data_IF_445786842383
#
_entry.id   IF_445786842383
#
_cell.length_a   1.000
_cell.length_b   1.000
_cell.length_c   1.000
_cell.angle_alpha   90.00
_cell.angle_beta   90.00
_cell.angle_gamma   90.00
#
_symmetry.space_group_name_H-M   'P 1'
#
loop_
_entity.id
_entity.type
_entity.pdbx_description
1 polymer ?
#
# COMPACT_ATOMS: atom_id res chain seq x y z
N UNK A 1 -3.47 8.57 20.43
CA UNK A 1 -3.65 7.54 19.21
C UNK A 1 -2.62 6.33 18.89
N UNK A 2 -2.84 5.36 19.56
CA UNK A 2 -1.63 4.29 19.62
C UNK A 2 -0.97 4.12 18.33
N UNK A 3 -2.02 3.96 17.31
CA UNK A 3 -1.32 4.17 15.91
C UNK A 3 -0.26 4.91 15.41
N UNK A 4 -0.55 6.27 15.35
CA UNK A 4 0.23 7.22 15.15
C UNK A 4 2.07 7.40 15.78
N UNK A 5 1.61 6.78 17.21
CA UNK A 5 2.87 6.67 18.27
C UNK A 5 3.84 5.35 17.34
N UNK A 6 3.49 3.87 17.05
CA UNK A 6 4.01 3.19 17.01
C UNK A 6 4.42 3.14 15.23
N UNK A 7 3.18 4.07 14.43
CA UNK A 7 4.09 4.62 12.94
C UNK A 7 5.22 5.17 13.24
N UNK A 8 5.20 6.04 14.46
CA UNK A 8 6.61 7.49 14.92
C UNK A 8 7.82 6.18 15.03
N UNK A 9 7.30 5.25 15.84
CA UNK A 9 8.40 4.68 16.23
C UNK A 9 9.36 3.26 14.98
N UNK A 10 8.62 2.93 14.32
CA UNK A 10 8.82 2.30 13.30
C UNK A 10 9.49 3.25 12.08
N UNK A 11 8.48 4.06 11.81
CA UNK A 11 9.42 5.09 11.13
C UNK A 11 10.17 6.22 10.96
N UNK A 12 10.08 6.50 12.05
CA UNK A 12 10.91 7.60 12.72
C UNK A 12 10.27 9.00 12.20
N UNK A 13 11.74 9.29 11.35
CA UNK A 13 10.74 11.36 11.33
C UNK A 13 10.38 10.80 10.10
N UNK A 14 10.24 10.34 9.10
CA UNK A 14 8.91 10.02 8.18
C UNK A 14 7.68 10.22 8.20
N UNK A 15 7.65 9.59 9.67
CA UNK A 15 6.22 9.64 10.52
C UNK A 15 5.92 11.17 11.34
N UNK A 16 4.86 12.62 11.25
CA UNK A 16 4.93 13.56 11.73
C UNK A 16 4.68 13.23 13.66
N UNK A 17 5.31 13.87 14.43
CA UNK A 17 4.77 13.89 15.62
C UNK A 17 3.35 14.31 15.45
N UNK A 18 2.29 13.47 16.16
CA UNK A 18 1.20 14.10 16.25
C UNK A 18 0.50 13.64 18.04
N UNK A 19 -0.23 15.07 18.20
CA UNK A 19 -0.06 15.17 19.79
C UNK A 19 -1.71 15.67 19.84
N UNK A 20 -2.42 15.00 20.49
CA UNK A 20 -3.83 14.87 20.69
C UNK A 20 -4.48 16.24 22.07
N UNK A 21 -4.58 17.48 21.27
CA UNK A 21 -4.77 18.36 22.27
C UNK A 21 -5.84 18.68 23.34
N UNK A 22 -6.92 17.99 22.85
CA UNK A 22 -8.36 17.61 23.34
C UNK A 22 -9.40 17.74 22.73
N UNK A 23 -10.60 17.83 23.02
CA UNK A 23 -11.62 18.27 22.27
C UNK A 23 -12.94 19.12 22.68
N UNK A 24 -12.97 19.64 22.07
CA UNK A 24 -14.09 20.85 21.99
C UNK A 24 -15.98 21.03 21.50
N UNK A 25 -16.81 21.00 22.21
CA UNK A 25 -17.91 20.89 22.18
C UNK A 25 -18.05 21.95 21.14
N UNK A 26 -18.98 22.05 20.17
CA UNK A 26 -19.34 22.75 19.07
C UNK A 26 -20.57 23.46 19.07
N UNK A 27 -21.07 24.06 18.58
CA UNK A 27 -22.20 24.72 18.91
C UNK A 27 -23.50 24.56 18.67
N UNK A 28 -24.47 23.78 19.60
CA UNK A 28 -25.79 23.63 19.72
C UNK A 28 -26.67 23.92 18.35
N UNK A 29 -27.00 23.21 17.58
CA UNK A 29 -27.80 23.84 16.27
C UNK A 29 -29.51 23.51 17.02
N UNK A 30 -30.46 24.40 16.03
CA UNK A 30 -31.75 24.21 16.53
C UNK A 30 -32.04 22.68 16.44
N UNK A 31 -32.50 22.04 17.09
CA UNK A 31 -32.96 21.02 16.89
C UNK A 31 -32.16 19.97 17.33
N UNK A 32 -30.87 20.04 17.60
CA UNK A 32 -29.87 18.65 17.94
C UNK A 32 -29.42 19.49 19.25
N UNK A 33 -30.07 19.63 20.77
CA UNK A 33 -29.66 20.28 21.78
C UNK A 33 -28.67 19.33 22.45
N UNK A 34 -29.07 17.81 22.36
CA UNK A 34 -28.60 17.10 23.41
C UNK A 34 -27.19 16.30 23.30
N UNK A 35 -26.49 16.72 21.83
CA UNK A 35 -25.44 16.41 21.38
C UNK A 35 -24.47 17.11 20.70
N UNK A 36 -23.86 17.78 21.15
CA UNK A 36 -23.51 19.04 20.26
C UNK A 36 -22.04 18.55 19.31
N UNK A 37 -21.52 18.43 18.34
CA UNK A 37 -21.08 17.82 17.73
C UNK A 37 -19.50 17.67 18.31
N UNK A 38 -19.04 16.89 18.43
CA UNK A 38 -17.43 16.86 19.22
C UNK A 38 -16.57 17.20 18.11
N UNK A 39 -15.36 18.25 18.34
CA UNK A 39 -14.67 18.85 17.32
C UNK A 39 -12.87 18.01 18.50
N UNK A 40 -12.45 17.24 17.79
CA UNK A 40 -10.99 16.81 18.81
C UNK A 40 -10.20 17.42 17.73
N UNK A 41 -9.08 18.42 18.10
CA UNK A 41 -7.79 18.92 17.92
C UNK A 41 -6.63 18.63 18.30
N UNK A 42 -5.84 18.34 17.13
CA UNK A 42 -4.58 17.91 16.83
C UNK A 42 -3.45 18.97 16.57
N UNK A 43 -1.96 18.74 17.32
CA UNK A 43 -1.26 19.16 16.94
C UNK A 43 -0.28 18.52 15.98
N UNK A 44 -0.21 18.78 14.80
CA UNK A 44 0.75 17.56 14.15
C UNK A 44 1.76 18.37 13.25
N UNK A 45 3.46 18.14 13.27
CA UNK A 45 4.76 18.18 12.90
C UNK A 45 4.31 18.31 11.26
N UNK A 46 5.00 19.78 10.94
CA UNK A 46 4.43 20.31 9.01
C UNK A 46 5.96 19.30 9.05
N UNK A 47 6.28 18.06 8.01
CA UNK A 47 6.88 17.76 7.16
C UNK A 47 7.09 18.28 6.64
N UNK A 48 8.49 18.44 5.73
CA UNK A 48 8.94 18.90 4.84
C UNK A 48 8.50 18.59 3.28
N UNK A 49 8.94 18.81 2.08
CA UNK A 49 8.33 18.32 0.98
C UNK A 49 7.17 19.03 -0.10
N UNK A 50 6.23 18.21 -0.40
CA UNK A 50 4.98 18.45 -1.19
C UNK A 50 4.54 17.31 -1.27
N UNK A 51 2.84 17.26 -1.50
CA UNK A 51 2.44 16.00 -1.80
C UNK A 51 2.48 15.42 -3.24
N UNK A 52 2.60 13.88 -3.14
CA UNK A 52 3.32 13.80 -4.62
C UNK A 52 1.73 13.66 -5.61
N UNK A 53 0.99 14.19 -5.08
CA UNK A 53 -0.58 14.20 -5.79
C UNK A 53 0.02 15.65 -6.26
N UNK A 54 0.27 16.43 -5.65
CA UNK A 54 0.33 17.56 -6.75
C UNK A 54 1.51 17.60 -7.70
N UNK A 55 2.55 17.01 -7.51
CA UNK A 55 3.47 16.85 -8.49
C UNK A 55 3.10 16.03 -9.41
N UNK A 56 2.63 14.77 -9.44
CA UNK A 56 2.02 14.10 -10.94
C UNK A 56 1.15 15.00 -11.35
N UNK A 57 0.18 15.80 -10.87
CA UNK A 57 -0.41 16.36 -12.00
C UNK A 57 0.19 17.66 -12.54
N UNK A 58 1.57 17.56 -12.42
CA UNK A 58 2.27 18.17 -13.27
C UNK A 58 3.03 17.67 -14.40
N UNK A 59 2.43 17.46 -15.59
CA UNK A 59 2.83 16.62 -16.83
C UNK A 59 4.20 16.67 -17.41
N UNK A 60 4.97 17.26 -16.55
CA UNK A 60 6.58 18.04 -17.27
C UNK A 60 7.76 17.63 -16.49
N UNK A 61 7.51 17.00 -15.11
CA UNK A 61 8.49 17.39 -13.82
C UNK A 61 8.63 15.92 -13.57
N UNK A 62 8.62 14.90 -14.30
CA UNK A 62 9.27 13.38 -13.53
C UNK A 62 9.88 13.28 -14.35
N UNK A 63 11.68 12.96 -14.61
CA UNK A 63 12.52 12.21 -14.83
C UNK A 63 12.74 10.69 -14.67
N UNK A 64 12.96 9.88 -15.47
CA UNK A 64 12.79 8.72 -14.38
C UNK A 64 13.72 8.47 -13.17
N UNK A 65 14.89 9.20 -13.11
CA UNK A 65 15.31 9.15 -11.45
C UNK A 65 14.62 9.37 -10.67
N UNK A 66 13.64 10.88 -10.49
CA UNK A 66 12.44 10.57 -9.76
C UNK A 66 11.80 9.87 -9.52
N UNK A 67 11.35 8.85 -10.57
CA UNK A 67 10.01 8.04 -9.98
C UNK A 67 10.92 6.78 -9.39
N UNK A 68 12.21 6.53 -10.35
CA UNK A 68 13.10 5.31 -9.14
C UNK A 68 13.49 5.92 -8.00
N UNK A 69 14.24 7.00 -7.60
CA UNK A 69 13.93 7.22 -6.44
C UNK A 69 12.84 7.08 -5.13
N UNK A 70 12.03 7.08 -5.64
CA UNK A 70 10.68 7.45 -4.95
C UNK A 70 9.96 5.97 -4.98
N UNK A 71 10.36 5.01 -5.71
CA UNK A 71 9.88 3.87 -6.28
C UNK A 71 11.12 3.06 -4.77
N UNK A 72 12.30 3.65 -4.86
CA UNK A 72 13.28 2.58 -4.01
C UNK A 72 12.76 3.31 -2.49
N UNK A 73 12.41 4.53 -2.34
CA UNK A 73 11.99 4.57 -1.28
C UNK A 73 10.62 4.16 -0.36
N UNK A 74 9.66 3.74 -0.82
CA UNK A 74 8.90 2.96 -0.89
C UNK A 74 8.97 1.32 -0.67
N UNK A 75 10.24 1.16 -1.47
CA UNK A 75 10.72 -0.42 -1.08
C UNK A 75 11.23 -0.20 0.46
N UNK A 76 12.11 0.70 0.76
CA UNK A 76 12.90 0.50 2.18
C UNK A 76 11.87 1.50 3.28
N UNK A 77 10.76 1.62 3.02
CA UNK A 77 9.55 1.57 4.10
C UNK A 77 8.96 0.20 4.15
N UNK A 78 8.46 -0.27 3.09
CA UNK A 78 7.84 -1.47 3.24
C UNK A 78 8.67 -1.99 4.04
N UNK A 79 10.16 -2.47 3.56
CA UNK A 79 11.68 -3.51 4.23
C UNK A 79 11.27 -3.34 5.95
N UNK A 80 11.66 -1.81 6.10
CA UNK A 80 11.52 -1.06 7.30
C UNK A 80 10.59 -1.50 8.22
N UNK A 81 8.66 -1.38 7.90
CA UNK A 81 8.20 -2.40 8.49
C UNK A 81 8.28 -3.84 8.47
N UNK A 82 8.49 -4.86 7.49
CA UNK A 82 8.96 -6.09 7.92
C UNK A 82 9.80 -6.38 8.81
N UNK A 83 11.16 -5.58 8.77
CA UNK A 83 12.03 -5.83 9.65
C UNK A 83 11.11 -5.30 11.58
N UNK A 84 10.02 -4.64 11.59
CA UNK A 84 9.16 -4.16 12.67
C UNK A 84 8.04 -5.15 12.77
N UNK A 85 8.23 -6.29 12.08
CA UNK A 85 7.21 -7.64 11.92
C UNK A 85 6.80 -7.96 13.62
N UNK A 86 5.70 -8.13 13.56
CA UNK A 86 4.90 -8.71 14.86
C UNK A 86 4.32 -10.03 14.58
N UNK A 87 4.65 -11.08 15.32
CA UNK A 87 3.72 -12.62 15.39
C UNK A 87 2.12 -12.72 15.11
N UNK A 88 1.76 -13.33 14.11
CA UNK A 88 0.04 -13.19 14.19
C UNK A 88 -0.54 -13.28 15.56
N UNK A 89 0.16 -14.64 16.10
CA UNK A 89 -0.30 -14.66 17.71
C UNK A 89 -0.91 -13.53 18.60
N UNK A 90 -0.48 -12.60 18.27
CA UNK A 90 -0.48 -11.20 18.91
C UNK A 90 -2.00 -10.84 19.04
N UNK A 91 -3.09 -10.71 20.24
CA UNK A 91 -4.24 -10.60 20.02
C UNK A 91 -4.65 -9.24 19.59
N UNK A 92 -3.68 -8.52 20.33
CA UNK A 92 -4.01 -7.26 20.23
C UNK A 92 -3.30 -6.05 19.16
N UNK A 93 -2.89 -7.08 18.38
CA UNK A 93 -2.39 -6.27 17.12
C UNK A 93 -3.06 -5.77 15.75
N UNK A 94 -4.44 -6.53 15.67
CA UNK A 94 -5.14 -6.39 15.14
C UNK A 94 -5.81 -5.20 14.90
N UNK A 95 -6.45 -4.24 13.91
CA UNK A 95 -7.00 -3.18 13.49
C UNK A 95 -8.40 -3.61 12.83
N UNK A 96 -9.02 -3.01 12.95
CA UNK A 96 -10.68 -2.72 12.48
C UNK A 96 -10.37 -4.30 10.77
N UNK A 97 -9.47 -3.61 9.80
CA UNK A 97 -9.71 -4.50 8.69
C UNK A 97 -9.08 -6.05 9.28
N UNK A 98 -7.94 -5.94 9.81
CA UNK A 98 -7.25 -7.12 10.61
C UNK A 98 -8.26 -8.16 11.10
N UNK A 99 -8.91 -7.89 11.89
CA UNK A 99 -9.54 -8.15 12.59
C UNK A 99 -11.37 -9.13 11.66
N UNK A 100 -11.24 -8.68 10.43
CA UNK A 100 -12.59 -9.06 9.66
C UNK A 100 -11.97 -9.03 8.39
N UNK A 101 -11.05 -9.77 8.46
CA UNK A 101 -10.43 -9.99 7.55
C UNK A 101 -11.33 -11.15 6.25
N UNK A 102 -11.67 -12.45 7.12
CA UNK A 102 -12.37 -13.69 6.45
C UNK A 102 -14.08 -12.33 5.93
N UNK A 103 -14.35 -12.10 6.86
CA UNK A 103 -15.50 -11.25 6.02
C UNK A 103 -15.38 -10.22 4.97
N UNK A 104 -15.07 -9.65 5.05
CA UNK A 104 -14.56 -8.60 3.97
C UNK A 104 -14.08 -9.57 2.64
N UNK A 105 -13.15 -10.43 2.69
CA UNK A 105 -13.03 -11.45 1.40
C UNK A 105 -14.54 -12.23 1.18
N UNK A 106 -15.00 -12.45 2.22
CA UNK A 106 -16.69 -13.58 1.65
C UNK A 106 -17.11 -12.50 1.08
N UNK A 107 -16.94 -10.93 1.58
CA UNK A 107 -18.15 -9.91 0.76
C UNK A 107 -17.17 -9.47 -0.68
N UNK A 108 -16.14 -9.77 -1.23
CA UNK A 108 -15.70 -9.66 -2.09
C UNK A 108 -16.11 -10.73 -3.22
N UNK A 109 -16.27 -11.86 -2.74
CA UNK A 109 -16.55 -12.87 -3.66
C UNK A 109 -17.51 -12.93 -4.40
N UNK A 110 -18.80 -12.05 -3.35
CA UNK A 110 -20.11 -11.59 -3.91
C UNK A 110 -20.26 -10.59 -4.32
N UNK A 111 -19.12 -10.12 -5.49
CA UNK A 111 -19.09 -9.03 -6.61
C UNK A 111 -20.14 -9.76 -8.05
N UNK A 112 -20.50 -8.82 -8.33
CA UNK A 112 -21.35 -8.91 -10.16
C UNK A 112 -20.13 -9.11 -11.04
N UNK A 113 -19.32 -8.62 -10.88
CA UNK A 113 -18.14 -8.86 -11.88
C UNK A 113 -17.59 -10.13 -12.15
N UNK A 114 -17.86 -11.38 -12.34
CA UNK A 114 -17.03 -12.67 -12.57
C UNK A 114 -15.78 -12.78 -12.33
N UNK A 115 -15.28 -11.85 -13.33
CA UNK A 115 -13.69 -11.88 -13.21
C UNK A 115 -13.02 -11.60 -11.73
N UNK A 116 -13.51 -10.47 -11.30
CA UNK A 116 -13.38 -9.73 -9.83
C UNK A 116 -13.56 -11.08 -8.97
N UNK A 117 -14.89 -11.69 -9.29
CA UNK A 117 -15.34 -12.59 -7.86
C UNK A 117 -14.05 -14.02 -7.48
N UNK A 118 -13.81 -14.01 -9.02
CA UNK A 118 -12.85 -15.10 -9.46
C UNK A 118 -11.65 -15.33 -8.44
N UNK A 119 -10.95 -13.41 -8.42
CA UNK A 119 -10.09 -13.19 -7.99
C UNK A 119 -9.81 -12.97 -6.91
N UNK A 120 -11.33 -13.03 -6.36
CA UNK A 120 -11.73 -12.60 -5.14
C UNK A 120 -11.69 -14.03 -3.89
N UNK A 121 -12.43 -14.83 -5.12
CA UNK A 121 -12.24 -16.39 -4.87
C UNK A 121 -10.52 -16.67 -4.34
N UNK A 122 -9.42 -16.70 -5.59
CA UNK A 122 -8.40 -17.05 -5.42
C UNK A 122 -7.79 -16.74 -4.00
N UNK A 123 -7.81 -15.59 -3.77
CA UNK A 123 -7.28 -14.59 -2.35
C UNK A 123 -8.00 -15.53 -1.26
N UNK A 124 -9.36 -16.04 -1.61
CA UNK A 124 -9.77 -16.87 0.05
C UNK A 124 -9.48 -17.52 0.48
N UNK A 125 -9.09 -18.65 -1.26
CA UNK A 125 -8.27 -20.10 -0.47
C UNK A 125 -7.10 -19.73 -0.42
N UNK A 126 -6.07 -18.18 -0.46
CA UNK A 126 -4.95 -18.52 -0.14
C UNK A 126 -5.09 -17.66 1.40
N UNK A 127 -6.02 -17.52 2.29
CA UNK A 127 -6.36 -16.56 2.92
C UNK A 127 -5.97 -17.03 4.64
N UNK A 128 -5.72 -18.56 4.50
CA UNK A 128 -4.81 -19.09 5.48
C UNK A 128 -3.30 -19.10 5.60
N UNK A 129 -2.73 -18.66 4.68
CA UNK A 129 -1.51 -18.63 4.32
C UNK A 129 -1.28 -17.34 4.61
N UNK A 130 -1.79 -16.31 3.84
CA UNK A 130 -1.65 -14.66 4.06
C UNK A 130 -1.28 -14.27 5.35
N UNK A 131 -2.38 -15.16 6.02
CA UNK A 131 -2.54 -14.96 7.61
C UNK A 131 -1.18 -15.61 8.36
N UNK A 132 -0.27 -16.11 7.70
CA UNK A 132 0.70 -16.38 8.45
C UNK A 132 2.07 -16.12 8.22
N UNK A 133 2.17 -14.86 7.44
CA UNK A 133 2.83 -13.80 6.81
C UNK A 133 3.55 -12.89 7.99
N UNK A 134 4.36 -12.47 8.08
CA UNK A 134 4.51 -11.27 8.83
C UNK A 134 3.51 -10.35 9.01
N UNK A 135 3.06 -9.91 10.02
CA UNK A 135 2.73 -8.49 9.94
C UNK A 135 2.99 -7.69 10.47
N UNK A 136 2.69 -6.54 9.57
CA UNK A 136 4.01 -5.23 9.03
C UNK A 136 2.60 -4.42 9.16
N UNK A 137 3.47 -3.16 10.03
CA UNK A 137 2.65 -1.91 9.97
C UNK A 137 1.96 -1.29 8.58
N UNK A 138 0.86 -1.52 8.43
CA UNK A 138 0.59 -0.57 7.34
C UNK A 138 -0.21 0.96 7.25
N UNK A 139 -0.09 1.49 6.10
CA UNK A 139 -0.71 3.24 6.46
C UNK A 139 -1.93 3.10 6.22
N UNK A 140 -2.82 1.95 5.84
CA UNK A 140 -4.16 2.06 6.35
C UNK A 140 -4.76 2.42 4.89
N UNK A 141 -4.59 4.16 4.40
CA UNK A 141 -4.90 5.11 3.44
C UNK A 141 -3.48 5.22 2.51
N UNK A 142 -2.58 4.86 1.65
CA UNK A 142 -0.75 5.07 1.51
C UNK A 142 -1.28 5.92 -0.11
N UNK A 143 -1.72 6.73 -0.20
CA UNK A 143 -2.21 7.41 -1.62
C UNK A 143 -1.08 8.80 -2.26
N UNK A 144 -1.30 8.72 -3.21
CA UNK A 144 -0.62 9.73 -3.52
C UNK A 144 -0.23 11.18 -2.87
N UNK A 145 -1.51 11.84 -2.56
CA UNK A 145 -2.03 12.66 -1.43
C UNK A 145 -1.69 12.62 -0.22
N UNK A 146 -1.32 11.20 0.18
CA UNK A 146 -0.29 11.14 1.89
C UNK A 146 0.85 10.96 1.89
N UNK A 147 1.50 10.89 0.82
CA UNK A 147 2.91 10.90 0.32
C UNK A 147 3.60 12.12 0.25
N UNK A 148 4.64 12.90 0.80
CA UNK A 148 5.16 13.74 0.90
C UNK A 148 6.48 13.48 0.26
N UNK A 149 6.89 14.43 -0.94
CA UNK A 149 8.22 14.09 -1.12
C UNK A 149 8.98 15.79 -2.20
N UNK A 150 10.29 15.10 -1.89
CA UNK A 150 11.34 16.61 -2.06
C UNK A 150 10.83 16.73 -3.80
N UNK A 151 10.44 17.33 -4.75
CA UNK A 151 10.16 17.57 -5.69
C UNK A 151 10.62 17.60 -6.47
N UNK A 152 11.85 17.81 -6.11
CA UNK A 152 13.25 18.17 -7.33
C UNK A 152 13.84 17.01 -7.65
N UNK A 153 14.47 15.96 -6.65
CA UNK A 153 14.45 14.76 -6.32
C UNK A 153 13.95 13.10 -6.13
N UNK A 154 12.17 13.53 -6.11
CA UNK A 154 11.56 12.12 -5.84
C UNK A 154 12.00 11.84 -4.34
N UNK A 155 12.61 11.86 -3.52
CA UNK A 155 12.58 10.98 -2.24
C UNK A 155 11.19 11.93 -1.32
N UNK A 156 11.08 10.44 -1.25
CA UNK A 156 9.82 10.52 0.29
C UNK A 156 10.66 11.10 1.57
N UNK A 157 9.76 12.58 1.78
CA UNK A 157 10.35 12.87 2.97
C UNK A 157 9.27 12.73 4.11
N UNK A 158 8.24 12.33 3.97
CA UNK A 158 6.94 11.95 5.05
C UNK A 158 6.09 11.29 4.23
N UNK A 159 5.33 10.62 5.28
CA UNK A 159 3.64 10.13 5.25
C UNK A 159 2.90 10.60 6.69
N UNK A 160 1.89 11.25 5.28
CA UNK A 160 0.59 12.05 6.52
C UNK A 160 -0.37 11.17 6.38
N UNK A 161 -0.97 11.20 7.77
CA UNK A 161 -2.61 10.56 7.82
C UNK A 161 -2.80 8.93 8.03
N UNK A 162 -2.00 8.92 9.46
CA UNK A 162 -1.89 7.18 9.80
C UNK A 162 -2.90 7.13 10.64
N UNK A 163 -4.23 7.49 10.80
CA UNK A 163 -5.45 7.11 11.30
C UNK A 163 -6.03 6.11 11.23
N UNK A 164 -6.05 5.45 9.46
CA UNK A 164 -6.07 4.20 9.23
C UNK A 164 -5.14 3.15 9.20
N UNK A 165 -4.06 3.28 9.87
CA UNK A 165 -2.83 2.25 10.28
C UNK A 165 -3.47 1.43 11.12
N UNK A 166 -2.86 0.20 10.47
CA UNK A 166 -2.66 -1.15 11.84
C UNK A 166 -2.03 -2.37 11.12
N UNK A 167 -1.41 -3.43 12.23
CA UNK A 167 -0.65 -4.07 11.45
C UNK A 167 -1.75 -5.46 10.47
N UNK A 168 -0.99 -5.68 9.63
CA UNK A 168 -1.77 -6.78 8.24
C UNK A 168 -0.86 -7.47 7.84
N UNK A 169 -1.03 -8.71 7.50
CA UNK A 169 -0.03 -9.64 6.62
C UNK A 169 0.91 -8.67 5.46
N UNK A 170 2.28 -8.75 6.10
CA UNK A 170 2.90 -8.63 4.58
C UNK A 170 2.50 -8.70 2.73
N UNK A 171 2.18 -7.71 2.11
CA UNK A 171 1.84 -7.47 1.03
C UNK A 171 0.56 -6.71 0.96
N UNK A 172 -0.27 -6.98 1.81
CA UNK A 172 -1.89 -6.09 2.09
C UNK A 172 -0.94 -4.51 1.87
N UNK A 173 -0.58 -4.01 2.74
CA UNK A 173 -0.07 -2.49 2.18
C UNK A 173 0.65 -2.13 0.92
N UNK A 174 1.23 -3.26 0.20
CA UNK A 174 1.65 -2.95 -1.11
C UNK A 174 0.95 -2.30 -2.44
N UNK A 175 -0.41 -2.43 -2.44
CA UNK A 175 -1.37 -2.12 -3.13
C UNK A 175 -0.90 -0.57 -3.80
N UNK A 176 -0.20 0.51 -2.61
CA UNK A 176 0.17 1.72 -2.74
C UNK A 176 1.20 1.67 -3.24
N UNK A 177 2.27 0.80 -3.90
CA UNK A 177 2.95 0.49 -4.94
C UNK A 177 2.42 0.96 -6.57
N UNK A 178 1.56 0.38 -6.61
CA UNK A 178 0.62 0.12 -7.58
C UNK A 178 0.19 1.60 -8.30
N UNK A 179 -0.73 2.46 -7.12
CA UNK A 179 -0.91 3.56 -7.08
C UNK A 179 0.24 4.74 -7.37
N UNK A 180 1.13 4.62 -6.88
CA UNK A 180 2.57 5.71 -7.68
C UNK A 180 3.39 5.23 -9.04
N UNK A 181 2.74 4.16 -9.17
CA UNK A 181 3.39 3.79 -10.51
C UNK A 181 2.45 4.12 -11.84
N UNK A 182 1.23 5.25 -11.59
CA UNK A 182 0.82 5.63 -12.20
C UNK A 182 -0.22 6.82 -12.44
N UNK A 183 -0.98 7.34 -12.53
CA UNK A 183 -1.59 8.57 -12.72
C UNK A 183 -3.47 8.48 -13.19
N UNK A 184 -4.46 8.51 -12.13
CA UNK A 184 -5.74 9.43 -12.82
C UNK A 184 -5.35 10.33 -14.18
N UNK A 185 -6.13 9.56 -15.21
CA UNK A 185 -6.50 10.52 -16.53
C UNK A 185 -8.20 10.51 -16.38
N UNK A 186 -8.98 11.75 -16.91
CA UNK A 186 -10.15 12.37 -16.62
C UNK A 186 -10.57 11.58 -17.78
N UNK A 187 -10.44 10.79 -18.81
CA UNK A 187 -11.15 10.54 -20.27
C UNK A 187 -10.85 8.94 -19.80
N UNK A 188 -9.74 8.23 -19.42
CA UNK A 188 -8.63 6.97 -19.64
C UNK A 188 -9.36 6.22 -18.29
N UNK A 189 -9.17 6.39 -17.01
CA UNK A 189 -9.02 6.16 -16.33
C UNK A 189 -7.83 6.36 -15.78
N UNK A 190 -7.44 5.04 -14.32
CA UNK A 190 -5.88 5.11 -14.29
C UNK A 190 -5.48 4.41 -15.26
N UNK A 191 -3.85 5.24 -15.58
CA UNK A 191 -2.74 4.66 -16.50
C UNK A 191 -1.37 4.83 -15.88
N UNK A 192 -0.82 3.52 -16.43
CA UNK A 192 0.37 3.02 -15.57
C UNK A 192 1.21 4.14 -16.38
N UNK A 193 2.56 4.63 -15.61
CA UNK A 193 3.83 5.56 -16.70
C UNK A 193 4.41 4.09 -17.52
N UNK A 194 4.94 4.66 -18.67
CA UNK A 194 5.71 3.92 -19.50
C UNK A 194 6.78 3.06 -18.63
N UNK A 195 7.24 3.31 -18.30
CA UNK A 195 8.25 2.61 -16.78
C UNK A 195 8.03 1.54 -16.08
N UNK A 196 6.58 1.52 -15.88
CA UNK A 196 5.98 0.99 -14.90
C UNK A 196 6.82 -0.47 -14.13
N UNK A 197 7.05 -1.41 -15.64
CA UNK A 197 7.18 -2.65 -15.34
C UNK A 197 8.55 -2.54 -14.76
N UNK A 198 9.41 -1.93 -15.10
CA UNK A 198 10.83 -1.41 -14.78
C UNK A 198 11.49 -0.98 -13.29
N UNK A 199 10.32 0.06 -13.06
CA UNK A 199 10.12 0.35 -11.66
C UNK A 199 9.78 -0.43 -10.50
N UNK A 200 8.62 -1.52 -11.46
CA UNK A 200 8.27 -2.89 -10.45
C UNK A 200 9.01 -3.62 -10.15
N UNK A 201 10.30 -3.81 -11.13
CA UNK A 201 11.83 -4.71 -10.94
C UNK A 201 12.71 -3.92 -9.77
N UNK A 202 12.94 -2.37 -9.81
CA UNK A 202 13.47 -1.66 -8.84
C UNK A 202 12.87 -1.92 -7.33
N UNK A 203 11.08 -2.00 -7.28
CA UNK A 203 10.78 -1.89 -6.33
C UNK A 203 11.07 -3.09 -5.74
N UNK A 204 10.80 -4.94 -6.10
CA UNK A 204 11.09 -5.63 -5.67
C UNK A 204 13.08 -6.27 -5.51
N UNK A 205 13.31 -5.80 -6.56
CA UNK A 205 15.08 -5.66 -6.31
C UNK A 205 15.26 -5.08 -5.06
N UNK A 206 15.14 -3.83 -4.41
CA UNK A 206 15.20 -2.58 -3.53
C UNK A 206 14.85 -4.06 -2.18
N UNK A 207 13.80 -4.08 -1.81
CA UNK A 207 12.29 -4.77 -1.37
C UNK A 207 13.20 -5.78 -0.72
N UNK A 208 13.77 -6.51 -1.59
CA UNK A 208 14.39 -8.17 -1.36
C UNK A 208 15.61 -8.32 -0.69
N UNK A 209 16.68 -7.26 -1.18
CA UNK A 209 17.84 -7.30 -0.86
C UNK A 209 18.10 -6.72 0.38
N UNK A 210 17.08 -5.70 0.87
CA UNK A 210 16.68 -5.46 2.23
C UNK A 210 16.32 -6.65 3.19
N UNK A 211 15.28 -7.00 2.94
CA UNK A 211 14.99 -7.91 3.57
C UNK A 211 16.01 -9.59 3.66
N UNK A 212 16.76 -10.24 3.10
CA UNK A 212 17.79 -11.10 2.84
C UNK A 212 18.54 -10.55 4.45
N UNK A 213 19.34 -9.24 3.80
CA UNK A 213 20.06 -8.66 4.98
C UNK A 213 19.72 -9.58 6.72
N UNK A 214 18.37 -9.39 6.76
CA UNK A 214 17.74 -9.33 8.01
C UNK A 214 16.77 -10.89 8.54
N UNK A 215 17.44 -11.89 7.62
CA UNK A 215 17.35 -13.26 8.17
C UNK A 215 15.68 -13.70 7.84
N UNK A 216 14.99 -13.51 7.06
CA UNK A 216 13.23 -13.86 7.23
C UNK A 216 14.02 -15.19 7.02
N UNK A 217 13.36 -16.55 8.52
CA UNK A 217 13.35 -17.70 8.58
C UNK A 217 12.29 -17.74 7.54
N UNK A 218 12.62 -19.00 6.82
CA UNK A 218 11.90 -20.11 5.80
C UNK A 218 11.48 -19.38 4.36
N UNK A 219 12.79 -18.07 4.18
CA UNK A 219 12.66 -17.96 2.77
C UNK A 219 11.46 -16.97 2.39
N UNK A 220 11.80 -16.16 1.38
CA UNK A 220 10.18 -15.43 1.17
C UNK A 220 9.12 -16.25 0.28
N UNK A 221 8.44 -16.05 1.00
CA UNK A 221 6.94 -16.49 0.56
C UNK A 221 6.31 -15.66 -0.47
N UNK A 222 7.33 -15.48 -2.07
CA UNK A 222 6.57 -14.71 -2.82
C UNK A 222 5.21 -15.08 -3.32
N UNK A 223 4.77 -16.04 -3.31
CA UNK A 223 3.23 -16.63 -3.68
C UNK A 223 2.10 -16.09 -3.18
N UNK A 224 2.54 -16.04 -1.30
CA UNK A 224 1.64 -15.93 -0.31
C UNK A 224 1.64 -14.30 -0.34
N UNK A 225 2.78 -13.09 -0.63
CA UNK A 225 3.11 -11.90 -0.75
C UNK A 225 1.90 -11.50 -1.87
N UNK A 226 2.31 -12.06 -3.24
CA UNK A 226 1.42 -11.76 -4.26
C UNK A 226 -0.03 -11.64 -3.96
N UNK A 227 -0.49 -12.98 -3.52
CA UNK A 227 -1.76 -12.72 -3.13
C UNK A 227 -2.30 -11.99 -2.07
N UNK A 228 -1.57 -11.53 -1.05
CA UNK A 228 -1.36 -10.28 -0.03
C UNK A 228 -1.40 -8.96 -0.65
N UNK A 229 -1.05 -8.41 -1.80
CA UNK A 229 -1.05 -7.68 -2.57
C UNK A 229 -2.63 -7.41 -3.04
N UNK A 230 -2.86 -8.35 -4.12
CA UNK A 230 -3.97 -8.76 -4.46
C UNK A 230 -5.37 -8.53 -3.50
N UNK A 231 -5.00 -9.23 -2.37
CA UNK A 231 -5.92 -8.85 -1.19
C UNK A 231 -6.03 -7.17 -0.75
N UNK A 232 -4.60 -6.34 -0.89
CA UNK A 232 -4.64 -5.08 -0.59
C UNK A 232 -5.59 -3.96 -1.51
N UNK A 233 -5.52 -4.88 -2.94
CA UNK A 233 -5.90 -3.54 -4.18
C UNK A 233 -7.74 -3.83 -3.83
N UNK A 234 -7.70 -5.61 -3.66
CA UNK A 234 -9.67 -5.90 -3.60
C UNK A 234 -10.17 -5.05 -1.91
N UNK A 235 -9.45 -4.98 -1.01
CA UNK A 235 -9.93 -4.35 0.31
C UNK A 235 -10.09 -2.88 -0.18
N UNK A 236 -9.10 -2.58 -0.83
CA UNK A 236 -8.87 -0.71 -0.71
C UNK A 236 -10.07 -0.21 -2.26
N UNK A 237 -10.29 -1.40 -3.36
CA UNK A 237 -10.93 -0.65 -4.66
C UNK A 237 -11.95 -1.28 -4.77
N UNK A 238 -11.90 -2.69 -4.05
CA UNK A 238 -13.65 -3.36 -3.85
C UNK A 238 -14.61 -3.08 -3.52
N UNK A 239 -14.01 -2.65 -2.49
CA UNK A 239 -15.14 -1.77 -1.26
C UNK A 239 -15.18 -0.34 -1.43
N UNK A 240 -16.24 -0.14 -1.33
CA UNK A 240 -16.19 1.22 -1.25
C UNK A 240 -16.60 2.05 0.07
N UNK A 241 -15.88 3.14 0.14
CA UNK A 241 -15.70 4.26 1.39
C UNK A 241 -17.05 5.04 1.46
N UNK A 242 -18.14 4.30 2.22
CA UNK A 242 -19.26 5.25 2.38
C UNK A 242 -19.04 5.72 3.86
N UNK A 243 -18.61 7.53 3.64
CA UNK A 243 -18.22 8.40 4.94
C UNK A 243 -17.79 7.05 6.12
N UNK A 244 -16.62 6.71 5.85
CA UNK A 244 -15.66 5.76 7.11
C UNK A 244 -16.98 4.22 7.12
N UNK A 245 -17.60 4.39 6.45
CA UNK A 245 -18.13 2.36 6.59
C UNK A 245 -17.67 2.07 5.31
N UNK A 246 -17.59 0.37 5.30
CA UNK A 246 -16.54 -0.56 4.51
C UNK A 246 -17.23 -1.53 4.24
N UNK A 247 -18.60 -1.82 4.45
CA UNK A 247 -19.43 -3.20 4.05
C UNK A 247 -20.50 -2.77 3.35
N UNK A 248 -20.26 -2.25 1.53
CA UNK A 248 -20.52 -2.25 0.58
C UNK A 248 -19.75 -2.65 -0.62
N UNK A 249 -19.83 -3.24 -1.31
CA UNK A 249 -18.86 -3.50 -2.34
C UNK A 249 -19.25 -2.03 -3.72
N UNK A 250 -17.91 -1.79 -4.73
CA UNK A 250 -18.08 -0.78 -5.79
C UNK A 250 -18.88 -1.70 -6.27
N UNK A 251 -19.80 -0.85 -7.35
CA UNK A 251 -21.27 -0.74 -7.94
C UNK A 251 -21.21 -0.63 -9.34
N UNK A 252 -21.15 -1.17 -10.44
CA UNK A 252 -21.11 -0.71 -11.81
C UNK A 252 -22.31 0.57 -12.28
N UNK A 253 -21.92 1.21 -12.93
CA UNK A 253 -23.09 2.69 -13.01
C UNK A 253 -22.86 3.49 -11.68
N UNK A 254 -22.53 2.91 -10.53
CA UNK A 254 -22.15 4.23 -9.94
C UNK A 254 -20.83 4.49 -9.32
N UNK A 255 -20.13 3.10 -9.01
CA UNK A 255 -18.54 3.35 -8.61
C UNK A 255 -17.54 3.13 -10.08
N UNK A 256 -18.02 3.65 -11.07
CA UNK A 256 -17.08 3.38 -12.38
C UNK A 256 -15.80 3.42 -12.85
N UNK A 257 -15.20 4.75 -11.83
CA UNK A 257 -14.06 4.98 -11.99
C UNK A 257 -12.95 3.92 -11.03
N UNK A 258 -13.72 3.87 -9.55
CA UNK A 258 -13.02 2.39 -9.04
C UNK A 258 -13.16 1.28 -9.14
N UNK A 259 -13.95 0.70 -9.98
CA UNK A 259 -14.14 -0.63 -10.95
C UNK A 259 -13.23 -0.62 -11.73
N UNK A 260 -12.98 0.21 -12.86
CA UNK A 260 -12.19 0.51 -13.98
C UNK A 260 -10.60 0.42 -13.72
N UNK A 261 -10.45 1.56 -12.23
CA UNK A 261 -8.69 1.01 -11.22
C UNK A 261 -8.64 -0.33 -10.74
N UNK A 262 -9.46 -0.27 -10.14
CA UNK A 262 -9.82 -1.85 -9.50
C UNK A 262 -9.30 -2.85 -10.74
N UNK A 263 -10.01 -3.00 -12.20
CA UNK A 263 -9.35 -3.73 -12.96
C UNK A 263 -7.89 -3.82 -13.08
N UNK A 264 -7.73 -2.61 -13.37
CA UNK A 264 -6.45 -2.22 -13.76
C UNK A 264 -5.13 -2.65 -13.00
N UNK A 265 -5.25 -2.40 -12.00
CA UNK A 265 -4.33 -2.77 -10.39
C UNK A 265 -4.61 -4.14 -10.38
N UNK A 266 -5.38 -4.78 -10.81
CA UNK A 266 -5.42 -6.72 -10.43
C UNK A 266 -4.53 -7.51 -11.59
N UNK A 267 -4.38 -6.83 -13.00
CA UNK A 267 -3.67 -7.15 -13.99
C UNK A 267 -2.29 -6.48 -14.30
N UNK A 268 -2.22 -5.69 -13.12
CA UNK A 268 -0.38 -5.64 -13.27
C UNK A 268 0.55 -6.61 -12.90
N UNK A 269 1.97 -6.84 -13.46
CA UNK A 269 2.31 -8.01 -13.67
C UNK A 269 3.05 -8.51 -12.05
N UNK A 270 2.94 -9.60 -11.73
CA UNK A 270 2.95 -10.19 -10.58
C UNK A 270 4.42 -10.16 -10.04
N UNK A 271 4.53 -10.22 -8.76
CA UNK A 271 5.97 -10.68 -8.33
C UNK A 271 6.55 -11.54 -9.14
N UNK A 272 5.97 -13.04 -8.86
CA UNK A 272 6.48 -13.99 -9.72
C UNK A 272 6.81 -14.11 -10.75
N UNK A 273 6.30 -12.97 -11.73
CA UNK A 273 6.87 -12.50 -12.90
C UNK A 273 8.41 -11.94 -12.90
N UNK A 274 8.36 -11.28 -12.34
CA UNK A 274 9.58 -10.45 -12.30
C UNK A 274 11.20 -11.61 -11.70
N UNK A 275 10.47 -11.95 -10.60
CA UNK A 275 11.45 -12.92 -10.17
C UNK A 275 12.04 -14.30 -10.90
N UNK A 276 11.23 -14.94 -12.05
CA UNK A 276 11.46 -15.59 -12.98
C UNK A 276 12.64 -14.83 -14.16
N UNK A 277 12.26 -13.64 -14.45
CA UNK A 277 13.14 -12.71 -15.38
C UNK A 277 14.20 -12.50 -15.05
N UNK A 278 14.38 -12.43 -13.99
CA UNK A 278 15.59 -12.37 -13.05
C UNK A 278 16.65 -12.82 -12.72
N UNK A 279 16.11 -14.25 -12.42
CA UNK A 279 17.19 -15.86 -12.48
C UNK A 279 17.73 -16.10 -14.20
N UNK A 280 16.57 -15.15 -15.39
CA UNK A 280 17.37 -15.67 -16.55
C UNK A 280 18.87 -14.81 -16.77
N UNK A 281 18.74 -13.59 -16.20
CA UNK A 281 19.56 -12.68 -15.97
C UNK A 281 20.94 -12.91 -15.54
N UNK A 282 20.45 -13.68 -14.44
CA UNK A 282 21.76 -13.84 -13.28
C UNK A 282 22.53 -15.38 -13.87
N UNK A 283 21.72 -15.89 -15.03
CA UNK A 283 22.51 -16.65 -15.29
C UNK A 283 23.23 -16.81 -16.30
N UNK A 284 22.62 -15.97 -17.52
CA UNK A 284 23.61 -15.23 -18.46
C UNK A 284 24.56 -14.44 -17.91
N UNK A 285 24.77 -13.99 -16.94
CA UNK A 285 25.98 -13.33 -16.27
C UNK A 285 27.26 -14.28 -16.12
N UNK A 286 26.47 -15.70 -15.30
CA UNK A 286 27.75 -16.75 -14.67
C UNK A 286 28.28 -17.24 -15.94
N UNK A 287 27.36 -17.61 -17.07
CA UNK A 287 27.71 -18.27 -18.32
C UNK A 287 28.91 -17.03 -19.06
N UNK A 288 28.80 -16.37 -18.82
CA UNK A 288 30.27 -15.28 -19.90
C UNK A 288 31.53 -15.19 -19.12
N UNK A 289 31.70 -16.22 -18.06
CA UNK A 289 33.12 -16.01 -17.42
C UNK A 289 33.91 -17.27 -17.69
N UNK A 290 33.54 -18.05 -18.53
CA UNK A 290 34.35 -19.46 -18.30
C UNK A 290 34.28 -19.79 -19.78
N UNK A 291 34.86 -19.24 -20.89
CA UNK A 291 35.76 -19.53 -21.51
C UNK A 291 36.57 -17.96 -21.97
N UNK A 292 38.52 -18.76 -21.87
CA UNK A 292 39.58 -18.28 -22.42
C UNK A 292 40.38 -18.93 -21.49
N UNK A 293 40.91 -20.26 -21.31
CA UNK A 293 42.67 -20.57 -21.22
C UNK A 293 42.65 -21.57 -22.79
N UNK A 294 43.72 -21.27 -23.38
CA UNK A 294 44.25 -21.65 -23.92
C UNK A 294 46.09 -21.33 -23.36
#
# INVERSE_FOLDING_TARGET
MKICQDARHVFKHVVPETIYIGSFNGTATPGNVHDPPLLHIYLIEKLPGVPLSSVLQNRSIHSKSFRQHLIQDLARIFATSCHHRILPAHPHAKGRIGSSLHQRVDLLTTMSDVQLASEAQAVRDYLPRIEQLPWCLTHGDLIPSNIMVDPDTGHITGLLDWAEGEWLPLGVGMYAVDECLGRDDPDKGFLYFEDHEELRMVFWQTFLGLCECTAIDDGFKAVEVEMARRLGVLLWRGIAFDNGRLDRLVEEGRDDVEMGKLRVLLDAPSVLSLLTVGQVEHVKDVEGCCLTKV
#
